data_IF_055040239401
#
_entry.id   IF_055040239401
#
_cell.length_a   1.000
_cell.length_b   1.000
_cell.length_c   1.000
_cell.angle_alpha   90.00
_cell.angle_beta   90.00
_cell.angle_gamma   90.00
#
_symmetry.space_group_name_H-M   'P 1'
#
loop_
_entity.id
_entity.type
_entity.pdbx_description
1 polymer ?
#
# COMPACT_ATOMS: atom_id res chain seq x y z
N UNK A 1 -44.97 2.93 -16.06
CA UNK A 1 -43.16 2.43 -15.92
C UNK A 1 -42.91 3.51 -17.19
N UNK A 2 -42.17 4.52 -16.59
CA UNK A 2 -41.43 5.45 -18.01
C UNK A 2 -40.12 4.87 -18.69
N UNK A 3 -40.11 4.92 -19.36
CA UNK A 3 -38.96 5.10 -20.24
C UNK A 3 -37.81 5.52 -20.15
N UNK A 4 -38.09 6.96 -19.16
CA UNK A 4 -36.98 7.45 -18.38
C UNK A 4 -36.15 6.95 -17.08
N UNK A 5 -36.65 6.22 -16.81
CA UNK A 5 -36.89 4.97 -15.24
C UNK A 5 -35.50 4.16 -15.89
N UNK A 6 -35.90 3.56 -16.80
CA UNK A 6 -35.09 2.45 -17.65
C UNK A 6 -33.21 3.09 -17.95
N UNK A 7 -33.70 4.08 -18.57
CA UNK A 7 -32.46 4.43 -19.12
C UNK A 7 -31.42 5.15 -17.77
N UNK A 8 -32.14 5.09 -16.72
CA UNK A 8 -31.69 5.70 -15.12
C UNK A 8 -31.22 5.24 -15.01
N UNK A 9 -31.55 3.31 -15.03
CA UNK A 9 -31.16 2.17 -14.20
C UNK A 9 -29.99 2.16 -15.03
N UNK A 10 -29.74 1.50 -15.96
CA UNK A 10 -28.85 1.55 -17.18
C UNK A 10 -27.70 2.52 -17.04
N UNK A 11 -28.14 3.90 -16.99
CA UNK A 11 -26.79 4.66 -16.45
C UNK A 11 -26.11 4.45 -15.33
N UNK A 12 -27.15 4.05 -14.43
CA UNK A 12 -26.70 3.78 -12.61
C UNK A 12 -25.96 1.88 -12.86
N UNK A 13 -26.03 0.99 -13.69
CA UNK A 13 -25.44 0.16 -13.92
C UNK A 13 -24.03 0.32 -14.39
N UNK A 14 -23.63 1.38 -15.75
CA UNK A 14 -22.53 1.70 -16.10
C UNK A 14 -21.55 2.29 -15.43
N UNK A 15 -22.10 2.75 -14.18
CA UNK A 15 -21.27 3.58 -13.33
C UNK A 15 -20.26 3.54 -12.24
N UNK A 16 -20.46 1.94 -12.28
CA UNK A 16 -19.18 1.28 -10.72
C UNK A 16 -18.33 0.71 -12.06
N UNK A 17 -17.68 2.37 -11.71
CA UNK A 17 -16.02 2.15 -12.14
C UNK A 17 -15.24 1.39 -10.83
N UNK A 18 -14.94 0.63 -10.55
CA UNK A 18 -14.09 -0.04 -9.52
C UNK A 18 -13.36 0.81 -9.84
N UNK A 19 -12.89 1.65 -8.87
CA UNK A 19 -11.09 2.61 -8.62
C UNK A 19 -10.60 1.14 -8.91
N UNK A 20 -10.32 0.68 -9.85
CA UNK A 20 -9.16 -0.63 -9.91
C UNK A 20 -7.32 -0.31 -9.23
N UNK A 21 -7.63 1.15 -8.58
CA UNK A 21 -6.09 1.03 -7.82
C UNK A 21 -5.66 0.04 -6.67
N UNK A 22 -4.94 -0.39 -7.14
CA UNK A 22 -3.90 -1.55 -6.70
C UNK A 22 -3.42 -1.27 -5.48
N UNK A 23 -4.37 -2.05 -4.45
CA UNK A 23 -4.72 -1.92 -3.14
C UNK A 23 -3.39 -2.11 -2.43
N UNK A 24 -2.73 -1.67 -1.34
CA UNK A 24 -1.74 -1.92 -0.56
C UNK A 24 -2.54 -3.21 0.86
N UNK A 25 -1.65 -4.11 0.77
CA UNK A 25 -2.14 -5.49 1.15
C UNK A 25 -1.01 -6.05 2.02
N UNK A 26 -1.44 -6.46 2.92
CA UNK A 26 -0.62 -7.74 3.60
C UNK A 26 0.33 -6.98 4.25
N UNK A 27 0.02 -5.55 4.97
CA UNK A 27 1.35 -5.09 5.88
C UNK A 27 1.79 -5.48 7.21
N UNK A 28 2.86 -5.79 7.26
CA UNK A 28 3.54 -6.53 8.35
C UNK A 28 4.32 -5.22 8.62
N UNK A 29 4.57 -5.45 10.32
CA UNK A 29 6.22 -4.68 11.05
C UNK A 29 6.56 -5.75 11.68
N UNK A 30 8.13 -5.61 11.68
CA UNK A 30 8.76 -6.44 12.28
C UNK A 30 10.22 -5.70 13.11
N UNK A 31 10.46 -6.22 13.65
CA UNK A 31 12.46 -5.94 14.20
C UNK A 31 13.12 -5.92 13.48
N UNK A 32 14.13 -5.54 13.14
CA UNK A 32 15.28 -5.11 12.51
C UNK A 32 16.32 -5.76 13.16
N UNK A 33 17.62 -5.47 13.11
CA UNK A 33 18.94 -5.96 13.49
C UNK A 33 19.12 -5.69 15.29
N UNK A 34 17.91 -4.14 15.63
CA UNK A 34 18.24 -3.82 17.21
C UNK A 34 16.73 -3.22 17.69
N UNK A 35 16.44 -2.53 18.30
CA UNK A 35 15.69 -1.69 18.93
C UNK A 35 14.92 -0.30 18.24
N UNK A 36 16.28 0.07 17.34
CA UNK A 36 16.19 1.11 16.86
C UNK A 36 16.00 0.95 15.32
N UNK A 37 15.16 -0.23 15.03
CA UNK A 37 15.18 -0.45 13.14
C UNK A 37 13.76 -1.41 13.19
N UNK A 38 12.92 -0.71 12.36
CA UNK A 38 11.94 -1.22 11.98
C UNK A 38 12.07 -2.06 10.60
N UNK A 39 11.16 -3.02 10.53
CA UNK A 39 11.50 -3.39 9.07
C UNK A 39 9.65 -3.24 8.81
N UNK A 40 9.62 -2.96 7.85
CA UNK A 40 7.90 -2.43 7.09
C UNK A 40 7.84 -3.05 5.66
N UNK A 41 6.89 -4.07 5.53
CA UNK A 41 6.43 -5.08 4.70
C UNK A 41 4.96 -4.95 4.08
N UNK A 42 4.74 -4.91 2.90
CA UNK A 42 3.53 -4.48 2.12
C UNK A 42 3.34 -5.20 0.48
N UNK A 43 2.60 -6.00 0.71
CA UNK A 43 2.38 -6.32 -0.78
C UNK A 43 1.16 -5.40 -1.34
N UNK A 44 1.47 -5.46 -2.98
CA UNK A 44 0.32 -4.59 -4.05
C UNK A 44 -0.05 -5.89 -4.68
N UNK A 45 -1.01 -5.98 -5.13
CA UNK A 45 -1.00 -8.00 -5.96
C UNK A 45 -1.39 -7.16 -7.45
N UNK A 46 -1.19 -7.85 -8.54
CA UNK A 46 -1.91 -7.71 -10.01
C UNK A 46 -0.84 -6.56 -10.41
N UNK A 47 -0.28 -6.08 -9.58
CA UNK A 47 1.00 -4.81 -10.25
C UNK A 47 1.80 -5.03 -11.50
N UNK A 48 1.52 -4.92 -12.62
CA UNK A 48 2.20 -4.88 -13.30
C UNK A 48 3.69 -3.89 -13.38
N UNK A 49 3.45 -3.19 -13.18
CA UNK A 49 4.22 -2.15 -13.40
C UNK A 49 5.18 -1.50 -11.59
N UNK A 50 6.48 -1.46 -11.94
CA UNK A 50 7.37 -1.14 -10.54
C UNK A 50 6.76 -0.06 -10.10
N UNK A 51 6.03 0.16 -9.70
CA UNK A 51 6.19 1.59 -8.86
C UNK A 51 6.96 1.39 -7.47
N UNK A 52 7.78 2.83 -7.57
CA UNK A 52 8.48 3.13 -6.36
C UNK A 52 7.36 3.33 -4.78
N UNK A 53 7.86 2.36 -4.00
CA UNK A 53 7.61 2.35 -2.42
C UNK A 53 8.11 2.93 -1.50
N UNK A 54 7.41 3.93 -0.94
CA UNK A 54 8.20 4.76 0.63
C UNK A 54 7.64 4.88 1.86
N UNK A 55 7.50 4.20 2.68
CA UNK A 55 7.47 4.12 4.16
C UNK A 55 7.83 5.78 4.43
N UNK A 56 6.19 6.45 5.13
CA UNK A 56 6.42 8.28 5.66
C UNK A 56 6.16 7.50 7.40
N UNK A 57 6.91 7.77 8.27
CA UNK A 57 7.02 7.38 9.77
C UNK A 57 6.79 8.91 10.42
N UNK A 58 6.92 9.28 11.77
CA UNK A 58 6.94 10.64 12.32
C UNK A 58 5.84 10.34 13.88
N UNK A 59 6.92 10.89 14.53
CA UNK A 59 6.52 10.70 16.12
C UNK A 59 5.42 11.53 16.51
N UNK A 60 4.39 12.44 15.51
CA UNK A 60 3.32 13.17 15.07
C UNK A 60 2.86 13.48 13.99
N UNK A 61 1.38 13.40 13.95
CA UNK A 61 0.21 13.50 12.84
C UNK A 61 0.77 14.92 12.04
N UNK A 62 1.49 15.66 12.91
CA UNK A 62 1.39 17.16 12.64
C UNK A 62 2.96 18.05 11.96
N UNK A 63 3.97 17.17 12.61
CA UNK A 63 5.45 17.76 12.02
C UNK A 63 6.32 16.70 11.84
N UNK A 64 6.86 17.04 10.84
CA UNK A 64 8.15 16.47 9.67
C UNK A 64 7.72 14.53 9.54
N UNK A 65 7.29 14.49 8.90
CA UNK A 65 7.54 12.74 8.43
C UNK A 65 9.04 12.59 8.05
N UNK A 66 9.69 11.51 8.31
CA UNK A 66 10.77 10.79 7.58
C UNK A 66 10.30 10.33 6.25
N UNK A 67 11.28 9.84 5.52
CA UNK A 67 10.57 8.53 4.92
C UNK A 67 11.37 7.43 4.67
N UNK A 68 11.43 6.54 3.98
CA UNK A 68 12.83 5.31 3.62
C UNK A 68 11.72 4.72 2.05
N UNK A 69 12.32 4.97 1.28
CA UNK A 69 11.97 4.17 -0.08
C UNK A 69 12.45 2.44 0.31
N UNK A 70 11.27 1.81 -0.54
CA UNK A 70 11.19 0.04 0.10
C UNK A 70 12.31 -0.22 -1.59
N UNK A 71 12.84 -1.55 -1.28
CA UNK A 71 13.06 -2.27 -2.05
C UNK A 71 12.46 -3.31 -2.60
N UNK A 72 12.26 -3.24 -3.74
CA UNK A 72 10.90 -4.24 -4.50
C UNK A 72 11.75 -5.19 -5.23
N UNK A 73 10.72 -6.56 -4.71
CA UNK A 73 10.65 -7.72 -5.59
C UNK A 73 9.70 -8.01 -6.08
N UNK A 74 9.54 -9.07 -6.95
CA UNK A 74 8.48 -9.38 -7.49
C UNK A 74 8.32 -11.18 -7.19
N UNK A 75 7.28 -10.85 -6.54
CA UNK A 75 6.79 -12.74 -6.70
C UNK A 75 5.63 -12.90 -7.44
N UNK A 76 5.76 -14.03 -8.51
CA UNK A 76 4.76 -14.58 -9.29
C UNK A 76 4.24 -15.87 -8.46
N UNK A 77 2.82 -16.36 -8.11
CA UNK A 77 2.05 -17.64 -7.73
C UNK A 77 0.69 -17.81 -8.71
N UNK A 78 1.45 -18.52 -8.90
CA UNK A 78 1.15 -19.46 -10.31
C UNK A 78 0.07 -18.28 -11.28
N UNK A 79 -1.04 -17.42 -11.26
CA UNK A 79 -1.66 -16.86 -11.98
C UNK A 79 -1.43 -15.06 -11.53
N UNK A 80 -1.35 -15.14 -10.60
CA UNK A 80 -0.95 -13.93 -9.94
C UNK A 80 0.19 -13.16 -9.44
N UNK A 81 0.76 -12.02 -10.01
CA UNK A 81 1.82 -11.41 -10.09
C UNK A 81 1.93 -10.51 -8.54
N UNK A 82 3.34 -10.45 -7.54
CA UNK A 82 2.73 -9.61 -6.95
C UNK A 82 3.92 -8.44 -6.69
N UNK A 83 3.93 -7.22 -6.43
CA UNK A 83 4.92 -6.77 -5.80
C UNK A 83 5.31 -7.26 -4.47
N UNK A 84 6.23 -7.33 -3.69
CA UNK A 84 6.23 -7.35 -2.81
C UNK A 84 7.33 -6.26 -2.00
N UNK A 85 7.26 -5.58 -1.28
CA UNK A 85 8.39 -4.22 -1.07
C UNK A 85 8.30 -4.26 0.07
N UNK A 86 9.61 -3.94 0.53
CA UNK A 86 10.43 -3.91 1.88
C UNK A 86 11.01 -2.60 2.21
N UNK A 87 11.12 -1.60 3.32
CA UNK A 87 11.48 -0.49 4.02
C UNK A 87 12.03 -0.81 5.06
N UNK A 88 13.78 -0.52 5.68
CA UNK A 88 14.05 -0.95 6.56
C UNK A 88 14.22 0.70 7.30
N UNK A 89 13.40 1.24 8.23
CA UNK A 89 13.39 2.22 9.39
C UNK A 89 14.38 2.15 10.00
N UNK A 90 15.70 2.80 10.23
CA UNK A 90 16.42 3.20 11.42
C UNK A 90 16.78 4.30 11.90
N UNK A 91 17.63 4.37 13.22
CA UNK A 91 17.62 5.42 14.20
C UNK A 91 16.28 5.71 15.16
N UNK A 92 15.83 5.14 15.21
CA UNK A 92 14.53 5.07 16.01
C UNK A 92 14.75 5.09 17.51
N UNK A 93 14.48 5.85 17.92
CA UNK A 93 13.93 6.20 19.38
C UNK A 93 13.52 4.99 20.14
N UNK A 94 13.77 3.74 21.21
CA UNK A 94 13.31 2.42 21.80
C UNK A 94 11.99 3.23 22.51
N UNK A 95 11.39 2.55 22.62
CA UNK A 95 10.02 2.76 23.38
C UNK A 95 9.21 4.16 23.21
N UNK A 96 9.35 4.38 21.46
CA UNK A 96 8.38 5.88 20.99
C UNK A 96 7.63 5.20 19.89
N UNK A 97 6.55 5.87 19.83
CA UNK A 97 5.55 5.83 18.82
C UNK A 97 5.54 6.62 17.48
N UNK A 98 5.65 6.16 16.79
CA UNK A 98 5.90 6.62 15.28
C UNK A 98 4.91 6.37 14.31
#
# INVERSE_FOLDING_TARGET
MNMKLWLLLLFLVFVFHFDNGSTIEQIHLSLGSNETEMIVTWTIPEQISLQKGRVFYGMNSTRQSESVMAEIEIFKNYKTEYCTYRALLTMLKPNTTY
#
